data_IF_800985630773
#
_entry.id   IF_800985630773
#
_cell.length_a   1.000
_cell.length_b   1.000
_cell.length_c   1.000
_cell.angle_alpha   90.00
_cell.angle_beta   90.00
_cell.angle_gamma   90.00
#
_symmetry.space_group_name_H-M   'P 1'
#
loop_
_entity.id
_entity.type
_entity.pdbx_description
1 polymer ?
#
# COMPACT_ATOMS: atom_id res chain seq x y z
N UNK A 1 1.15 8.71 83.63
CA UNK A 1 1.49 8.94 82.42
C UNK A 1 0.76 8.35 81.71
N UNK A 2 -0.42 8.71 80.68
CA UNK A 2 -0.74 7.69 79.72
C UNK A 2 -0.24 7.94 78.40
N UNK A 3 -0.17 6.49 77.72
CA UNK A 3 0.62 6.33 76.73
C UNK A 3 0.06 7.16 75.74
N UNK A 4 0.03 7.85 74.59
CA UNK A 4 -0.35 8.83 73.32
C UNK A 4 -0.94 7.67 72.80
N UNK A 5 -2.38 8.82 72.27
CA UNK A 5 -3.42 7.60 71.19
C UNK A 5 -2.69 7.61 70.07
N UNK A 6 -2.40 6.97 69.19
CA UNK A 6 -2.30 6.34 68.15
C UNK A 6 -3.34 7.15 67.21
N UNK A 7 -3.33 8.15 66.38
CA UNK A 7 -4.43 8.91 65.54
C UNK A 7 -4.08 7.87 64.08
N UNK A 8 -4.77 6.71 63.86
CA UNK A 8 -4.41 6.27 62.57
C UNK A 8 -5.20 7.16 61.82
N UNK A 9 -4.38 7.89 60.85
CA UNK A 9 -4.53 8.77 59.62
C UNK A 9 -5.01 7.95 58.51
N UNK A 10 -6.20 7.35 58.48
CA UNK A 10 -6.51 7.01 57.09
C UNK A 10 -6.25 7.83 56.02
N UNK A 11 -5.21 7.85 55.18
CA UNK A 11 -5.52 8.35 53.91
C UNK A 11 -5.91 7.67 53.25
N UNK A 12 -7.34 7.99 52.87
CA UNK A 12 -8.01 7.55 51.90
C UNK A 12 -7.07 7.63 50.37
N UNK A 13 -6.64 7.02 50.17
CA UNK A 13 -5.89 6.85 48.65
C UNK A 13 -7.14 7.68 47.58
N UNK A 14 -6.86 8.58 46.98
CA UNK A 14 -7.05 8.99 45.70
C UNK A 14 -7.93 8.37 44.93
N UNK A 15 -9.20 8.80 44.96
CA UNK A 15 -9.86 7.98 44.07
C UNK A 15 -9.90 7.49 42.45
N UNK A 16 -10.02 5.82 42.28
CA UNK A 16 -8.82 5.86 41.32
C UNK A 16 -9.68 6.28 40.02
N UNK A 17 -9.89 7.63 39.45
CA UNK A 17 -10.50 7.89 38.55
C UNK A 17 -9.99 7.22 36.69
N UNK A 18 -8.94 6.69 36.96
CA UNK A 18 -8.80 5.70 35.52
C UNK A 18 -9.57 4.56 35.71
N UNK A 19 -10.26 3.95 36.97
CA UNK A 19 -11.08 3.17 36.88
C UNK A 19 -12.19 2.97 36.90
N UNK A 20 -12.76 4.64 36.99
CA UNK A 20 -14.12 5.17 36.99
C UNK A 20 -14.56 5.74 35.78
N UNK A 21 -13.71 5.56 34.88
CA UNK A 21 -14.57 5.95 33.13
C UNK A 21 -15.10 5.49 32.62
N UNK A 22 -16.37 5.79 31.98
CA UNK A 22 -17.01 4.65 31.40
C UNK A 22 -16.39 4.01 29.85
N UNK A 23 -16.95 3.22 29.91
CA UNK A 23 -16.28 2.18 28.82
C UNK A 23 -16.03 2.44 27.13
N UNK A 24 -16.97 3.36 26.70
CA UNK A 24 -16.97 4.75 25.63
C UNK A 24 -15.94 5.32 25.52
N UNK A 25 -15.77 5.85 26.88
CA UNK A 25 -14.44 7.04 26.81
C UNK A 25 -12.98 6.43 26.74
N UNK A 26 -12.70 4.45 27.29
CA UNK A 26 -11.80 4.06 27.23
C UNK A 26 -11.82 3.43 25.93
N UNK A 27 -12.65 3.17 25.38
CA UNK A 27 -12.66 2.55 23.77
C UNK A 27 -11.68 3.91 22.94
N UNK A 28 -12.66 5.02 22.87
CA UNK A 28 -11.72 6.44 22.57
C UNK A 28 -10.72 6.36 22.74
N UNK A 29 -10.04 6.38 24.10
CA UNK A 29 -8.58 6.78 24.77
C UNK A 29 -7.90 5.38 23.98
N UNK A 30 -8.05 4.15 23.69
CA UNK A 30 -7.48 3.30 22.72
C UNK A 30 -7.47 3.39 21.69
N UNK A 31 -8.30 3.52 20.92
CA UNK A 31 -8.23 3.92 19.67
C UNK A 31 -7.27 5.42 18.95
N UNK A 32 -6.85 5.92 19.94
CA UNK A 32 -5.86 6.34 19.94
C UNK A 32 -4.66 6.17 19.85
N UNK A 33 -4.06 5.21 20.92
CA UNK A 33 -2.98 4.94 20.98
C UNK A 33 -2.61 3.69 19.88
N UNK A 34 -1.17 3.56 19.97
CA UNK A 34 -0.42 2.53 19.47
C UNK A 34 -1.16 1.14 19.90
N UNK A 35 -1.37 0.08 18.84
CA UNK A 35 -1.81 -1.33 19.48
C UNK A 35 -1.15 -1.58 20.75
N UNK A 36 0.58 -1.60 20.54
CA UNK A 36 1.52 -1.92 21.77
C UNK A 36 0.98 -1.15 22.78
N UNK A 37 0.72 -0.19 22.74
CA UNK A 37 0.53 0.46 24.21
C UNK A 37 -1.03 0.59 24.90
N UNK A 38 -1.53 0.64 23.53
CA UNK A 38 -3.38 0.05 23.99
C UNK A 38 -3.24 -1.28 24.84
N UNK A 39 -2.72 -1.91 24.22
CA UNK A 39 -2.18 -3.33 25.28
C UNK A 39 -1.80 -2.89 26.35
N UNK A 40 -0.96 -2.16 26.75
CA UNK A 40 -0.33 -2.15 28.19
C UNK A 40 -0.95 -1.15 29.16
N UNK A 41 -1.92 -0.82 28.55
CA UNK A 41 -2.98 -0.12 29.71
C UNK A 41 -3.95 -1.10 30.33
N UNK A 42 -3.85 -2.54 29.96
CA UNK A 42 -4.40 -3.58 30.55
C UNK A 42 -3.74 -3.99 31.97
N UNK A 43 -2.64 -3.21 31.88
CA UNK A 43 -2.50 -3.58 34.10
C UNK A 43 -3.18 -2.24 34.62
N UNK A 44 -3.65 -1.15 34.24
CA UNK A 44 -3.90 0.24 34.82
C UNK A 44 -5.56 -0.26 35.76
N UNK A 45 -5.91 -1.11 35.82
CA UNK A 45 -6.88 -1.69 36.57
C UNK A 45 -7.59 -2.74 35.54
N UNK A 46 -8.38 -3.88 36.69
CA UNK A 46 -9.29 -5.22 36.07
C UNK A 46 -10.51 -4.27 35.41
N UNK A 47 -10.62 -3.30 35.13
CA UNK A 47 -11.37 -2.49 33.94
C UNK A 47 -10.59 -2.77 32.80
N UNK A 48 -9.82 -2.17 32.21
CA UNK A 48 -9.05 -1.81 31.20
C UNK A 48 -8.00 -2.97 30.79
N UNK A 49 -8.35 -4.32 31.65
CA UNK A 49 -7.24 -5.64 31.33
C UNK A 49 -8.31 -6.61 29.90
N UNK A 50 -9.10 -6.16 29.19
CA UNK A 50 -9.63 -6.46 28.03
C UNK A 50 -10.23 -5.61 26.94
N UNK A 51 -10.41 -4.29 27.61
CA UNK A 51 -10.94 -3.06 26.78
C UNK A 51 -10.13 -3.18 25.53
N UNK A 52 -8.77 -3.63 25.16
CA UNK A 52 -7.84 -3.53 23.67
C UNK A 52 -8.67 -4.44 23.11
N UNK A 53 -9.31 -6.09 23.16
CA UNK A 53 -9.82 -6.82 22.66
C UNK A 53 -10.95 -6.34 21.76
N UNK A 54 -11.38 -5.43 22.13
CA UNK A 54 -12.66 -4.58 20.84
C UNK A 54 -12.76 -3.99 20.19
N UNK A 55 -11.05 -3.57 20.37
CA UNK A 55 -10.40 -2.78 19.14
C UNK A 55 -10.86 -3.19 17.90
N UNK A 56 -11.64 -2.13 17.08
CA UNK A 56 -11.87 -2.05 15.44
C UNK A 56 -10.72 -2.08 14.79
N UNK A 57 -9.65 -1.13 15.28
CA UNK A 57 -8.27 -1.15 14.19
C UNK A 57 -7.23 -2.11 15.15
N UNK A 58 -6.51 -2.41 14.11
CA UNK A 58 -5.13 -3.23 14.74
C UNK A 58 -4.17 -3.24 14.38
N UNK A 59 -3.03 -3.21 14.23
CA UNK A 59 -1.59 -2.64 13.91
C UNK A 59 -0.78 -3.69 13.99
N UNK A 60 -0.29 -4.50 13.63
CA UNK A 60 1.20 -5.31 13.90
C UNK A 60 2.17 -5.40 12.93
N UNK A 61 3.11 -4.46 13.51
CA UNK A 61 4.50 -4.57 13.22
C UNK A 61 5.76 -4.49 13.72
N UNK A 62 6.81 -4.35 13.03
CA UNK A 62 7.87 -4.90 14.13
C UNK A 62 8.81 -4.06 15.09
N UNK A 63 7.98 -3.03 15.70
CA UNK A 63 7.79 -2.41 16.92
C UNK A 63 7.42 -3.79 18.54
N UNK A 64 6.85 -4.54 17.97
CA UNK A 64 6.10 -5.39 19.23
C UNK A 64 6.73 -6.32 18.87
N UNK A 65 8.19 -7.12 18.33
CA UNK A 65 8.50 -7.95 18.47
C UNK A 65 10.03 -7.64 18.38
N UNK A 66 10.84 -6.43 17.76
CA UNK A 66 12.04 -6.11 17.71
C UNK A 66 12.38 -5.33 18.79
N UNK A 67 13.32 -5.62 19.69
CA UNK A 67 13.76 -5.01 20.84
C UNK A 67 15.03 -5.38 21.07
N UNK A 68 16.28 -4.13 21.12
CA UNK A 68 17.40 -4.34 21.35
C UNK A 68 18.13 -5.23 21.88
N UNK A 69 17.77 -5.52 23.12
CA UNK A 69 17.97 -6.34 24.55
C UNK A 69 17.34 -8.25 24.33
N UNK A 70 16.50 -8.22 23.78
CA UNK A 70 15.86 -9.75 23.66
C UNK A 70 16.57 -10.77 23.04
N UNK A 71 16.94 -11.83 23.52
CA UNK A 71 17.17 -13.28 23.28
C UNK A 71 16.51 -14.35 22.63
N UNK A 72 15.15 -13.78 22.40
CA UNK A 72 13.86 -15.02 21.98
C UNK A 72 14.15 -14.00 20.01
N UNK A 73 14.24 -14.64 19.03
CA UNK A 73 13.73 -14.69 17.71
C UNK A 73 12.74 -13.56 17.82
N UNK A 74 12.50 -12.72 16.63
CA UNK A 74 11.20 -11.80 16.42
C UNK A 74 10.27 -13.28 15.37
N UNK A 75 10.60 -13.79 15.31
CA UNK A 75 9.48 -15.02 14.62
C UNK A 75 8.65 -15.14 16.07
N UNK A 76 9.30 -16.13 17.18
CA UNK A 76 9.14 -16.01 18.10
C UNK A 76 7.73 -15.43 19.19
N UNK A 77 7.84 -14.26 18.96
CA UNK A 77 7.16 -13.28 19.56
C UNK A 77 6.10 -13.05 18.94
N UNK A 78 6.28 -12.69 17.91
CA UNK A 78 5.36 -12.83 16.58
C UNK A 78 4.21 -13.94 17.08
N UNK A 79 4.80 -14.89 16.78
CA UNK A 79 3.99 -15.97 16.96
C UNK A 79 3.02 -15.86 18.41
N UNK A 80 3.76 -15.71 19.67
CA UNK A 80 2.83 -15.68 21.08
C UNK A 80 2.19 -14.41 20.70
N UNK A 81 2.58 -13.29 19.78
CA UNK A 81 1.41 -12.54 20.21
C UNK A 81 0.13 -12.70 19.32
N UNK A 82 0.29 -13.43 18.01
CA UNK A 82 -1.00 -14.45 17.64
C UNK A 82 -1.56 -15.03 18.36
N UNK A 83 -1.07 -16.15 19.20
CA UNK A 83 -1.67 -17.16 20.11
C UNK A 83 -2.34 -16.30 21.06
N UNK A 84 -1.85 -15.41 21.32
CA UNK A 84 -2.72 -14.49 22.40
C UNK A 84 -3.98 -13.39 21.73
N UNK A 85 -3.68 -12.91 20.91
CA UNK A 85 -4.43 -12.28 20.12
C UNK A 85 -6.17 -13.06 19.58
N UNK A 86 -5.64 -14.30 19.20
CA UNK A 86 -6.82 -14.91 18.22
C UNK A 86 -7.83 -15.23 19.06
N UNK A 87 -7.73 -15.54 20.55
CA UNK A 87 -8.57 -16.36 21.31
C UNK A 87 -9.33 -14.94 21.85
N UNK A 88 -8.48 -13.88 22.55
CA UNK A 88 -8.81 -12.70 23.26
C UNK A 88 -10.16 -11.86 22.71
N UNK A 89 -9.75 -11.48 21.22
CA UNK A 89 -10.34 -10.92 20.10
C UNK A 89 -11.60 -10.87 19.78
N UNK A 90 -12.66 -11.21 20.34
CA UNK A 90 -13.92 -11.55 19.91
C UNK A 90 -14.57 -10.25 19.42
N UNK A 91 -14.32 -8.97 19.34
CA UNK A 91 -14.94 -8.01 18.39
C UNK A 91 -14.55 -7.94 17.43
N UNK A 92 -15.53 -7.24 16.27
CA UNK A 92 -15.67 -6.82 15.01
C UNK A 92 -13.70 -6.24 14.91
N UNK A 93 -13.48 -6.81 13.60
CA UNK A 93 -11.93 -6.08 12.90
C UNK A 93 -12.41 -5.23 11.82
N UNK A 94 -12.56 -4.05 11.86
CA UNK A 94 -12.69 -3.33 10.47
C UNK A 94 -11.28 -3.02 9.60
N UNK A 95 -10.13 -2.52 9.93
CA UNK A 95 -9.10 -2.34 9.79
C UNK A 95 -8.14 -3.03 10.09
N UNK A 96 -7.28 -3.73 9.79
CA UNK A 96 -5.73 -4.56 10.23
C UNK A 96 -4.84 -4.19 9.32
N UNK A 97 -3.52 -3.93 10.05
CA UNK A 97 -2.21 -4.18 9.39
C UNK A 97 -0.99 -5.10 9.87
N UNK A 98 -0.79 -5.77 9.00
CA UNK A 98 0.00 -6.83 9.59
C UNK A 98 1.67 -6.13 8.61
N UNK A 99 2.63 -5.82 9.39
CA UNK A 99 3.93 -6.32 8.72
C UNK A 99 4.96 -7.03 9.32
N UNK A 100 5.20 -8.03 8.92
CA UNK A 100 6.48 -9.21 9.07
C UNK A 100 7.27 -8.89 8.11
N UNK A 101 7.36 -8.57 7.45
CA UNK A 101 8.60 -7.82 5.94
C UNK A 101 9.64 -9.07 6.77
N UNK A 102 10.60 -8.30 8.16
CA UNK A 102 11.77 -8.22 8.39
C UNK A 102 11.71 -9.94 8.87
N UNK A 103 10.49 -10.41 8.64
CA UNK A 103 10.34 -12.14 9.58
C UNK A 103 11.17 -12.91 8.92
N UNK A 104 11.55 -14.41 9.47
CA UNK A 104 12.19 -15.28 8.29
C UNK A 104 10.83 -16.08 8.16
N UNK A 105 10.14 -16.58 8.98
CA UNK A 105 9.09 -17.72 8.73
C UNK A 105 8.01 -16.63 9.00
N UNK A 106 6.81 -17.44 9.07
CA UNK A 106 5.81 -17.22 9.84
C UNK A 106 4.40 -18.57 9.00
N UNK A 107 4.80 -19.40 9.50
CA UNK A 107 3.86 -20.69 9.05
C UNK A 107 2.07 -20.38 9.50
N UNK A 108 2.19 -19.43 10.53
CA UNK A 108 0.83 -19.45 11.00
C UNK A 108 -0.09 -17.94 10.24
N UNK A 109 0.41 -17.75 9.49
CA UNK A 109 -0.49 -16.47 8.28
C UNK A 109 -1.99 -17.05 7.79
N UNK A 110 -1.76 -18.35 7.39
CA UNK A 110 -2.86 -18.81 6.85
C UNK A 110 -3.90 -19.34 8.28
N UNK A 111 -3.82 -19.40 9.16
CA UNK A 111 -4.62 -19.48 9.97
C UNK A 111 -5.30 -18.14 10.80
N UNK A 112 -4.08 -17.01 10.78
CA UNK A 112 -4.28 -15.44 11.14
C UNK A 112 -5.42 -15.34 9.64
N UNK A 113 -4.87 -15.19 8.69
CA UNK A 113 -5.63 -14.33 7.63
C UNK A 113 -7.04 -15.10 7.63
N UNK A 114 -7.89 -16.70 8.06
CA UNK A 114 -8.77 -17.07 7.94
C UNK A 114 -9.25 -17.12 9.37
N UNK A 115 -8.91 -16.18 10.53
CA UNK A 115 -9.40 -15.62 11.32
C UNK A 115 -10.27 -14.76 11.11
N UNK A 116 -9.25 -13.78 10.82
CA UNK A 116 -9.44 -12.03 9.87
C UNK A 116 -10.85 -12.17 9.34
N UNK A 117 -10.61 -13.22 8.04
CA UNK A 117 -12.02 -13.62 7.15
C UNK A 117 -13.05 -13.94 7.48
N UNK A 118 -13.47 -13.87 8.59
CA UNK A 118 -14.46 -14.36 9.99
C UNK A 118 -14.99 -13.21 10.68
N UNK A 119 -14.05 -11.95 10.49
CA UNK A 119 -14.52 -10.70 10.82
C UNK A 119 -14.79 -9.84 10.02
N UNK A 120 -15.21 -8.81 10.48
CA UNK A 120 -15.69 -7.69 9.43
C UNK A 120 -15.00 -6.48 8.73
N UNK A 121 -13.79 -7.38 7.98
CA UNK A 121 -13.04 -6.71 7.74
C UNK A 121 -12.85 -5.84 6.76
N UNK A 122 -12.70 -4.84 6.45
CA UNK A 122 -13.02 -3.57 5.61
C UNK A 122 -11.69 -2.85 4.80
N UNK A 123 -10.75 -2.93 5.35
CA UNK A 123 -9.73 -2.33 6.09
C UNK A 123 -8.52 -3.65 5.79
N UNK A 124 -7.65 -4.39 4.47
CA UNK A 124 -6.60 -5.23 5.09
C UNK A 124 -5.47 -5.00 4.26
N UNK A 125 -4.12 -4.81 5.49
CA UNK A 125 -2.78 -4.70 4.66
C UNK A 125 -1.81 -5.77 5.16
N UNK A 126 -1.34 -6.75 4.41
CA UNK A 126 -0.22 -7.68 4.78
C UNK A 126 0.83 -7.46 3.92
N UNK A 127 1.53 -7.32 4.33
CA UNK A 127 3.48 -6.97 4.15
C UNK A 127 3.96 -8.34 4.57
N UNK A 128 4.44 -9.34 3.94
CA UNK A 128 4.45 -10.71 3.85
C UNK A 128 6.16 -10.39 3.93
N UNK A 129 7.00 -11.54 4.56
CA UNK A 129 8.39 -11.65 4.00
C UNK A 129 8.63 -11.58 2.81
N UNK A 130 9.55 -11.32 2.66
CA UNK A 130 10.39 -10.78 1.14
C UNK A 130 11.63 -12.23 1.20
N UNK A 131 11.31 -13.45 2.39
CA UNK A 131 12.39 -14.50 2.25
C UNK A 131 11.36 -15.60 1.74
N UNK A 132 10.06 -15.34 1.79
CA UNK A 132 9.31 -16.79 1.52
C UNK A 132 8.26 -16.30 0.68
N UNK A 133 8.07 -17.26 -0.04
CA UNK A 133 6.15 -16.79 -1.06
C UNK A 133 5.45 -17.38 -0.12
N UNK A 134 4.99 -16.77 0.27
CA UNK A 134 3.25 -17.07 0.87
C UNK A 134 2.33 -17.36 -0.53
N UNK A 135 1.81 -18.20 -0.35
CA UNK A 135 0.46 -19.01 -0.34
C UNK A 135 -0.41 -18.02 0.06
N UNK A 136 -1.52 -17.27 -0.35
CA UNK A 136 -2.92 -16.80 0.46
C UNK A 136 -3.72 -17.77 0.51
N UNK A 137 -4.39 -17.58 1.72
CA UNK A 137 -5.69 -18.58 1.93
C UNK A 137 -6.24 -18.28 1.09
N UNK A 138 -7.93 -19.43 0.86
CA UNK A 138 -8.80 -18.72 0.34
C UNK A 138 -9.42 -17.84 1.23
N UNK A 139 -9.32 -18.19 2.00
CA UNK A 139 -10.53 -17.54 3.37
C UNK A 139 -10.35 -15.89 2.96
N UNK A 140 -9.06 -15.50 2.24
CA UNK A 140 -9.10 -14.15 2.12
C UNK A 140 -10.07 -13.77 1.16
N UNK A 141 -10.36 -14.47 0.03
CA UNK A 141 -11.51 -14.29 -0.65
C UNK A 141 -12.79 -13.92 -0.17
N UNK A 142 -13.28 -14.54 0.40
CA UNK A 142 -14.53 -14.88 1.38
C UNK A 142 -15.04 -13.55 1.86
N UNK A 143 -14.24 -12.11 2.03
CA UNK A 143 -14.31 -11.30 2.86
C UNK A 143 -15.18 -9.99 2.01
N UNK A 144 -16.29 -10.39 1.44
CA UNK A 144 -17.58 -9.93 1.07
C UNK A 144 -17.30 -7.82 1.31
N UNK A 145 -17.01 -7.43 2.72
CA UNK A 145 -17.23 -5.81 3.01
C UNK A 145 -15.80 -5.38 3.17
N UNK A 146 -14.54 -5.96 2.04
CA UNK A 146 -13.79 -5.57 1.53
C UNK A 146 -13.56 -4.25 1.26
N UNK A 147 -12.70 -3.22 1.21
CA UNK A 147 -12.84 -1.88 0.16
C UNK A 147 -11.58 -1.22 0.27
N UNK A 148 -10.25 -1.53 0.97
CA UNK A 148 -9.15 -1.63 0.63
C UNK A 148 -8.25 -3.25 0.96
N UNK A 149 -7.25 -3.27 -0.26
CA UNK A 149 -6.68 -4.81 -0.17
C UNK A 149 -5.07 -4.22 -0.35
N UNK A 150 -4.55 -4.27 0.25
CA UNK A 150 -2.71 -4.39 0.31
C UNK A 150 -1.87 -5.17 0.75
N UNK A 151 -1.44 -6.09 -0.53
CA UNK A 151 -0.96 -7.49 -0.25
C UNK A 151 0.58 -6.80 -0.70
N UNK A 152 1.65 -7.40 -0.11
CA UNK A 152 3.13 -7.50 -0.46
C UNK A 152 3.96 -8.79 -0.22
N UNK A 153 4.71 -9.35 -1.29
CA UNK A 153 5.47 -10.50 -1.06
C UNK A 153 4.65 -11.52 -0.88
N UNK A 154 3.63 -12.10 -1.43
CA UNK A 154 2.77 -13.23 -1.80
C UNK A 154 2.19 -13.67 -3.05
N UNK A 155 2.34 -15.24 -2.87
CA UNK A 155 1.05 -15.96 -4.33
C UNK A 155 0.03 -15.57 -3.95
N UNK A 156 -0.69 -15.39 -5.09
CA UNK A 156 -2.32 -15.02 -5.25
C UNK A 156 -3.37 -16.64 -6.02
N UNK A 157 -4.02 -16.94 -5.16
CA UNK A 157 -4.61 -18.46 -6.08
C UNK A 157 -5.93 -18.09 -6.11
N UNK A 158 -6.46 -16.83 -6.19
CA UNK A 158 -8.39 -16.90 -6.30
C UNK A 158 -8.52 -18.82 -6.31
N UNK A 159 -9.72 -18.87 -5.31
CA UNK A 159 -10.59 -20.21 -6.04
C UNK A 159 -11.76 -19.87 -7.20
N UNK A 160 -12.05 -20.91 -7.67
CA UNK A 160 -12.71 -21.19 -8.85
C UNK A 160 -13.68 -19.90 -8.79
N UNK A 161 -14.30 -20.26 -7.82
CA UNK A 161 -15.52 -19.83 -7.27
C UNK A 161 -16.01 -18.42 -6.96
N UNK A 162 -14.87 -17.67 -6.66
CA UNK A 162 -14.70 -16.31 -6.73
C UNK A 162 -15.11 -15.27 -7.83
N UNK A 163 -15.88 -14.42 -7.46
CA UNK A 163 -16.57 -13.64 -8.36
C UNK A 163 -16.36 -12.36 -7.89
N UNK A 164 -14.60 -11.79 -7.57
CA UNK A 164 -14.17 -10.60 -6.85
C UNK A 164 -14.64 -9.83 -5.63
N UNK A 165 -14.17 -8.37 -5.81
CA UNK A 165 -14.57 -7.97 -4.48
C UNK A 165 -15.47 -7.12 -4.68
N UNK A 166 -16.74 -6.79 -4.31
CA UNK A 166 -18.05 -6.03 -4.94
C UNK A 166 -17.93 -4.93 -4.37
N UNK A 167 -17.47 -4.55 -3.15
CA UNK A 167 -17.24 -3.48 -2.63
C UNK A 167 -15.86 -2.68 -2.68
N UNK A 168 -14.74 -3.16 -3.31
CA UNK A 168 -13.11 -2.95 -3.13
C UNK A 168 -13.20 -1.45 -4.20
N UNK A 169 -12.51 -0.50 -3.14
CA UNK A 169 -12.16 0.71 -3.52
C UNK A 169 -11.02 0.94 -4.00
N UNK A 170 -10.32 0.13 -3.16
CA UNK A 170 -8.83 0.25 -3.46
C UNK A 170 -7.92 -1.10 -3.39
N UNK A 171 -6.97 -1.51 -4.58
CA UNK A 171 -6.42 -2.58 -4.74
C UNK A 171 -4.66 -2.39 -4.62
N UNK A 172 -3.92 -2.54 -3.95
CA UNK A 172 -2.15 -2.97 -4.10
C UNK A 172 -1.83 -3.94 -3.90
N UNK A 173 -1.15 -4.16 -5.18
CA UNK A 173 -0.19 -5.50 -5.36
C UNK A 173 0.76 -5.11 -5.30
N UNK A 174 1.81 -5.64 -4.69
CA UNK A 174 3.31 -5.33 -4.62
C UNK A 174 4.08 -6.18 -4.53
N UNK A 175 5.18 -6.91 -5.54
CA UNK A 175 5.65 -8.24 -5.43
C UNK A 175 4.58 -9.14 -5.08
N UNK A 176 3.40 -9.52 -5.91
CA UNK A 176 2.67 -10.42 -5.91
C UNK A 176 2.78 -11.32 -7.01
N UNK A 177 2.77 -12.65 -6.54
CA UNK A 177 3.22 -13.33 -7.92
C UNK A 177 1.38 -13.94 -8.39
N UNK A 178 1.14 -13.20 -9.22
CA UNK A 178 0.02 -14.02 -10.00
C UNK A 178 -0.09 -13.63 -11.41
N UNK A 179 -0.58 -14.90 -12.23
CA UNK A 179 -0.72 -15.15 -13.83
C UNK A 179 -2.06 -13.23 -14.21
N UNK A 180 -1.17 -12.89 -15.00
CA UNK A 180 -2.21 -11.78 -15.86
C UNK A 180 -3.57 -12.26 -16.12
N UNK A 181 -3.96 -13.45 -16.46
CA UNK A 181 -5.47 -13.94 -16.92
C UNK A 181 -6.47 -13.27 -15.24
N UNK A 182 -5.32 -13.87 -14.30
CA UNK A 182 -6.25 -13.72 -13.18
C UNK A 182 -6.56 -12.79 -12.59
N UNK A 183 -4.98 -11.46 -12.71
CA UNK A 183 -5.23 -10.07 -12.55
C UNK A 183 -6.36 -9.39 -13.06
N UNK A 184 -6.76 -9.65 -14.42
CA UNK A 184 -7.39 -9.20 -15.44
C UNK A 184 -9.06 -9.06 -14.68
N UNK A 185 -8.91 -10.68 -14.64
CA UNK A 185 -10.10 -11.01 -13.80
C UNK A 185 -10.95 -10.68 -12.49
N UNK A 186 -9.28 -10.47 -11.84
CA UNK A 186 -9.57 -10.07 -10.08
C UNK A 186 -10.30 -8.48 -10.24
N UNK A 187 -9.20 -7.51 -11.33
CA UNK A 187 -9.75 -6.41 -11.51
C UNK A 187 -11.27 -6.10 -12.39
N UNK A 188 -11.34 -6.39 -13.42
CA UNK A 188 -13.33 -6.51 -13.97
C UNK A 188 -13.96 -6.80 -12.85
N UNK A 189 -13.66 -8.09 -11.37
CA UNK A 189 -14.91 -8.22 -10.96
C UNK A 189 -14.79 -7.12 -9.39
N UNK A 190 -14.41 -5.90 -9.73
CA UNK A 190 -13.71 -4.84 -8.72
C UNK A 190 -14.72 -3.71 -9.39
N UNK A 191 -16.29 -4.06 -9.48
CA UNK A 191 -17.09 -2.73 -10.05
C UNK A 191 -16.66 -1.38 -9.52
N UNK A 192 -16.97 -1.17 -8.59
CA UNK A 192 -16.64 -0.26 -7.90
C UNK A 192 -15.01 0.73 -7.69
N UNK A 193 -14.03 -0.55 -8.00
CA UNK A 193 -12.38 0.17 -7.94
C UNK A 193 -12.16 1.53 -8.24
N UNK A 194 -11.66 2.30 -7.48
CA UNK A 194 -10.96 3.75 -7.82
C UNK A 194 -9.97 3.98 -7.96
N UNK A 195 -8.50 2.87 -6.89
CA UNK A 195 -7.42 2.81 -7.32
C UNK A 195 -6.79 1.66 -7.23
N UNK A 196 -5.86 1.93 -7.88
CA UNK A 196 -5.07 0.81 -8.53
C UNK A 196 -3.54 0.80 -8.53
N UNK A 197 -3.00 0.31 -7.84
CA UNK A 197 -1.29 0.00 -7.55
C UNK A 197 -0.74 -0.85 -7.68
N UNK A 198 -0.09 -1.17 -8.99
CA UNK A 198 0.64 -2.52 -8.96
C UNK A 198 2.01 -2.38 -8.95
N UNK A 199 2.88 -3.11 -8.38
CA UNK A 199 4.46 -3.04 -8.30
C UNK A 199 4.67 -4.41 -8.77
N UNK A 200 4.25 -4.84 -9.58
CA UNK A 200 4.74 -6.37 -10.34
C UNK A 200 6.26 -6.31 -11.04
N UNK A 201 7.41 -7.35 -10.90
CA UNK A 201 8.60 -7.37 -11.70
C UNK A 201 8.10 -8.41 -12.60
N UNK A 202 7.30 -9.33 -12.61
CA UNK A 202 7.17 -10.62 -13.72
C UNK A 202 6.11 -11.00 -14.34
N UNK A 203 6.18 -9.65 -15.22
CA UNK A 203 5.06 -9.50 -16.31
C UNK A 203 5.21 -10.05 -17.30
N UNK A 204 5.13 -11.28 -18.27
CA UNK A 204 5.51 -12.01 -19.55
C UNK A 204 4.30 -12.00 -20.37
N UNK A 205 3.30 -10.97 -19.85
CA UNK A 205 2.35 -10.79 -21.33
C UNK A 205 1.64 -9.56 -20.90
N UNK A 206 0.69 -9.01 -21.82
CA UNK A 206 0.20 -8.16 -21.67
C UNK A 206 -1.07 -8.28 -21.00
N UNK A 207 -1.23 -7.02 -20.02
CA UNK A 207 -2.70 -7.11 -18.91
C UNK A 207 -3.37 -6.17 -19.50
N UNK A 208 -4.62 -6.15 -19.70
CA UNK A 208 -5.81 -5.69 -20.25
C UNK A 208 -6.51 -4.79 -18.99
N UNK A 209 -6.54 -3.84 -18.43
CA UNK A 209 -7.07 -3.62 -17.85
C UNK A 209 -8.60 -2.80 -17.66
N UNK A 210 -10.19 -2.89 -17.37
CA UNK A 210 -11.21 -3.31 -17.35
C UNK A 210 -11.72 -2.72 -16.03
N UNK A 211 -11.49 -1.55 -15.73
CA UNK A 211 -12.18 -1.08 -14.53
C UNK A 211 -12.45 1.02 -14.55
N UNK A 212 -14.14 0.64 -15.08
CA UNK A 212 -14.61 1.84 -15.05
C UNK A 212 -14.84 2.98 -14.13
N UNK A 213 -14.88 2.44 -12.81
CA UNK A 213 -14.74 3.65 -11.54
C UNK A 213 -13.21 3.67 -11.47
N UNK A 214 -12.20 3.31 -11.96
CA UNK A 214 -11.14 4.26 -11.58
C UNK A 214 -10.77 5.12 -12.00
N UNK A 215 -10.23 5.68 -10.90
CA UNK A 215 -9.54 7.42 -10.96
C UNK A 215 -8.20 7.56 -10.68
N UNK A 216 -7.29 6.77 -9.69
CA UNK A 216 -6.30 6.82 -10.24
C UNK A 216 -5.33 5.12 -10.28
N UNK A 217 -4.53 5.52 -11.08
CA UNK A 217 -3.62 4.02 -11.50
C UNK A 217 -2.23 4.36 -11.17
N UNK A 218 -1.48 3.70 -10.54
CA UNK A 218 0.19 3.42 -10.08
C UNK A 218 0.46 2.44 -10.53
N UNK A 219 1.80 2.35 -11.57
CA UNK A 219 2.46 0.81 -12.02
C UNK A 219 3.98 1.10 -12.12
N UNK A 220 4.57 0.07 -11.82
CA UNK A 220 5.79 -0.04 -10.97
C UNK A 220 6.35 -1.43 -12.05
N UNK A 221 7.05 -1.30 -13.14
CA UNK A 221 7.05 -2.81 -13.93
C UNK A 221 7.22 -2.36 -15.38
N UNK A 222 7.40 -3.51 -15.84
CA UNK A 222 7.29 -3.51 -17.81
C UNK A 222 5.75 -2.66 -17.89
N UNK A 223 6.12 -1.54 -18.18
CA UNK A 223 4.87 -0.39 -18.93
C UNK A 223 4.28 -1.09 -20.37
N UNK A 224 5.10 -1.88 -21.02
CA UNK A 224 4.69 -2.00 -22.32
C UNK A 224 3.64 -3.50 -22.06
N UNK A 225 3.67 -4.38 -21.05
CA UNK A 225 2.66 -5.39 -20.65
C UNK A 225 1.03 -4.04 -20.25
N UNK A 226 1.20 -3.25 -20.18
CA UNK A 226 0.15 -2.47 -19.83
C UNK A 226 -0.66 -2.00 -20.76
N UNK A 227 -2.35 -2.51 -20.70
CA UNK A 227 -3.48 -1.62 -21.73
C UNK A 227 -4.46 -1.45 -20.60
N UNK A 228 -4.97 -0.33 -21.45
CA UNK A 228 -5.52 0.49 -20.53
C UNK A 228 -6.97 0.60 -21.28
N UNK A 229 -8.29 -0.50 -21.32
CA UNK A 229 -9.31 -0.41 -22.06
C UNK A 229 -10.20 -0.06 -21.81
N UNK A 230 -11.02 0.04 -20.61
CA UNK A 230 -11.99 0.72 -20.18
C UNK A 230 -11.78 1.52 -18.72
N UNK A 231 -11.31 2.69 -18.54
CA UNK A 231 -10.87 3.31 -17.65
C UNK A 231 -11.36 4.90 -17.99
N UNK A 232 -12.56 5.23 -18.16
CA UNK A 232 -12.83 6.85 -19.08
C UNK A 232 -13.04 8.10 -17.94
N UNK A 233 -12.69 7.58 -16.31
CA UNK A 233 -12.84 7.88 -15.18
C UNK A 233 -11.56 8.11 -14.66
N UNK A 234 -10.36 8.06 -15.23
CA UNK A 234 -8.99 8.32 -14.88
C UNK A 234 -8.28 9.55 -14.75
N UNK A 235 -8.42 9.91 -13.61
CA UNK A 235 -7.76 11.20 -13.59
C UNK A 235 -5.97 11.18 -13.66
N UNK A 236 -5.45 10.50 -12.73
CA UNK A 236 -4.40 10.36 -12.03
C UNK A 236 -3.60 8.51 -12.72
N UNK A 237 -2.14 9.05 -13.54
CA UNK A 237 -1.69 7.74 -13.96
C UNK A 237 0.07 7.96 -13.27
N UNK A 238 0.73 7.03 -12.55
CA UNK A 238 1.80 7.16 -13.00
C UNK A 238 2.45 5.66 -13.14
N UNK A 239 3.45 6.00 -14.63
CA UNK A 239 3.75 4.54 -14.66
C UNK A 239 5.55 4.82 -14.79
N UNK A 240 5.84 4.24 -13.81
CA UNK A 240 7.37 3.82 -13.69
C UNK A 240 8.42 2.41 -14.40
N UNK A 241 9.16 2.65 -15.21
CA UNK A 241 9.89 1.57 -16.03
C UNK A 241 10.83 0.64 -15.19
N UNK A 242 10.87 -0.44 -15.42
CA UNK A 242 12.18 -1.19 -14.60
C UNK A 242 13.31 -1.66 -15.10
N UNK A 243 13.29 -1.93 -16.58
CA UNK A 243 14.23 -1.74 -17.42
C UNK A 243 14.18 -2.03 -18.85
N UNK A 244 13.13 -1.09 -19.00
CA UNK A 244 12.52 -1.37 -20.74
C UNK A 244 13.03 -0.25 -21.58
N UNK A 245 13.02 -0.13 -22.74
CA UNK A 245 13.08 0.77 -24.25
C UNK A 245 11.90 1.51 -23.93
N UNK A 246 12.07 2.95 -23.88
CA UNK A 246 10.33 3.59 -23.69
C UNK A 246 10.11 3.67 -25.81
N UNK A 247 11.10 2.99 -26.77
CA UNK A 247 10.40 3.16 -28.19
C UNK A 247 9.42 1.76 -28.26
N UNK A 248 9.65 1.05 -26.85
CA UNK A 248 8.24 -0.39 -27.51
C UNK A 248 7.00 0.14 -27.20
N UNK A 249 7.01 1.33 -26.51
CA UNK A 249 5.82 1.89 -25.80
C UNK A 249 4.18 2.31 -26.74
N UNK A 250 3.70 1.33 -27.03
CA UNK A 250 2.79 1.61 -27.53
C UNK A 250 1.68 2.53 -26.76
N UNK A 251 2.27 4.15 -26.78
CA UNK A 251 0.54 4.71 -25.90
C UNK A 251 -0.58 5.00 -26.43
N UNK A 252 -1.19 4.48 -27.49
CA UNK A 252 -2.06 4.55 -28.09
C UNK A 252 -2.88 3.34 -27.11
N UNK A 253 -2.05 2.15 -27.06
CA UNK A 253 -2.68 1.08 -26.21
C UNK A 253 -2.54 1.16 -24.66
N UNK A 254 -1.63 2.28 -24.09
CA UNK A 254 -2.09 2.25 -22.77
C UNK A 254 -3.20 3.70 -22.78
N UNK A 255 -2.77 4.72 -23.30
CA UNK A 255 -3.83 6.03 -23.17
C UNK A 255 -5.14 6.28 -23.88
N UNK A 256 -5.47 5.19 -25.27
CA UNK A 256 -6.65 5.59 -25.76
C UNK A 256 -8.06 5.88 -24.99
N UNK A 257 -8.31 5.25 -24.11
CA UNK A 257 -9.19 5.00 -23.47
C UNK A 257 -9.32 6.16 -22.12
N UNK A 258 -7.77 7.09 -21.75
CA UNK A 258 -8.46 7.99 -21.20
C UNK A 258 -8.75 9.22 -21.25
N UNK A 259 -10.18 9.14 -21.51
CA UNK A 259 -10.57 10.49 -21.52
C UNK A 259 -10.24 11.93 -20.47
N UNK A 260 -10.43 11.14 -19.33
CA UNK A 260 -10.56 12.31 -18.11
C UNK A 260 -9.41 12.58 -17.24
N UNK A 261 -8.69 12.09 -18.31
CA UNK A 261 -6.80 12.18 -17.86
C UNK A 261 -5.90 13.71 -17.43
N UNK A 262 -5.98 13.66 -16.09
CA UNK A 262 -5.31 15.21 -15.74
C UNK A 262 -4.18 15.30 -15.45
N UNK A 263 -3.57 14.48 -14.70
CA UNK A 263 -2.20 13.85 -14.10
C UNK A 263 -1.23 13.13 -14.60
N UNK A 264 -0.68 13.02 -14.96
CA UNK A 264 0.54 12.28 -15.57
C UNK A 264 2.19 11.76 -15.16
N UNK A 265 2.53 10.93 -14.65
CA UNK A 265 3.65 11.49 -14.19
C UNK A 265 4.36 9.53 -14.93
N UNK A 266 5.38 10.25 -15.37
CA UNK A 266 5.93 8.99 -16.36
C UNK A 266 7.45 8.92 -15.90
N UNK A 267 7.90 7.99 -15.54
CA UNK A 267 9.64 7.46 -14.96
C UNK A 267 9.91 6.48 -15.94
N UNK A 268 11.21 6.78 -16.51
CA UNK A 268 11.83 5.74 -17.53
C UNK A 268 13.31 5.98 -17.00
N UNK A 269 13.35 6.02 -15.91
CA UNK A 269 14.64 6.08 -15.07
C UNK A 269 15.79 5.24 -15.72
N UNK A 270 15.52 3.74 -15.73
CA UNK A 270 16.14 2.86 -15.67
C UNK A 270 16.37 2.35 -17.56
N UNK A 271 15.37 3.15 -18.68
CA UNK A 271 15.74 2.68 -19.66
C UNK A 271 17.24 2.83 -20.52
N UNK A 272 17.85 2.22 -20.48
CA UNK A 272 19.17 2.06 -21.79
C UNK A 272 18.45 2.42 -23.25
N UNK A 273 17.76 3.83 -23.53
CA UNK A 273 17.96 4.24 -25.24
C UNK A 273 19.15 3.86 -25.74
N UNK A 274 19.18 2.63 -26.42
CA UNK A 274 20.03 1.92 -27.95
C UNK A 274 19.78 2.62 -29.13
N UNK A 275 20.80 3.33 -29.42
CA UNK A 275 21.60 4.23 -30.56
C UNK A 275 20.78 3.56 -31.99
N UNK A 276 19.69 2.86 -32.05
CA UNK A 276 18.73 3.02 -33.18
C UNK A 276 18.20 4.13 -33.37
N UNK A 277 18.72 4.97 -35.03
CA UNK A 277 18.48 5.86 -35.49
C UNK A 277 16.95 6.23 -36.03
N UNK A 278 16.21 5.77 -35.17
CA UNK A 278 14.62 5.78 -35.33
C UNK A 278 14.50 7.68 -34.72
N UNK A 279 13.97 8.12 -36.00
CA UNK A 279 13.23 9.30 -35.33
C UNK A 279 12.14 9.54 -34.12
N UNK A 280 12.26 9.95 -33.51
CA UNK A 280 11.62 10.26 -32.14
C UNK A 280 9.87 10.55 -33.10
N UNK A 281 8.70 10.25 -32.79
CA UNK A 281 7.98 10.61 -33.47
C UNK A 281 6.99 11.94 -32.80
N UNK A 282 6.63 12.71 -33.66
CA UNK A 282 6.64 14.53 -33.39
C UNK A 282 5.71 14.53 -32.69
N UNK A 283 4.34 13.50 -32.64
CA UNK A 283 3.54 13.97 -31.84
C UNK A 283 2.25 11.75 -31.59
N UNK A 284 1.84 12.18 -30.56
CA UNK A 284 1.13 11.36 -30.39
C UNK A 284 0.06 10.64 -31.39
N UNK A 285 -0.35 9.38 -31.87
CA UNK A 285 -1.54 9.66 -33.05
C UNK A 285 -2.84 9.91 -32.21
N UNK A 286 -3.31 10.32 -30.93
CA UNK A 286 -4.13 10.80 -30.87
C UNK A 286 -3.32 12.03 -29.62
N UNK A 287 -4.92 12.97 -28.93
CA UNK A 287 -4.30 14.10 -28.24
C UNK A 287 -4.94 13.95 -26.56
N UNK A 288 -4.03 13.99 -25.98
CA UNK A 288 -4.30 13.59 -25.00
C UNK A 288 -4.90 15.02 -24.40
N UNK A 289 -5.76 16.06 -24.53
CA UNK A 289 -6.06 17.20 -24.43
C UNK A 289 -6.50 17.62 -22.81
N UNK A 290 -6.86 16.63 -21.66
CA UNK A 290 -7.37 16.91 -20.61
C UNK A 290 -5.99 16.50 -19.55
N UNK A 291 -4.76 16.49 -20.57
CA UNK A 291 -4.03 16.37 -19.32
C UNK A 291 -3.19 17.77 -19.17
N UNK A 292 -3.16 18.21 -17.65
CA UNK A 292 -2.88 19.66 -17.04
C UNK A 292 -1.56 19.47 -16.16
N UNK A 293 -1.40 18.68 -15.68
CA UNK A 293 -0.18 18.40 -14.87
C UNK A 293 1.06 17.27 -15.40
N UNK A 294 1.72 17.20 -16.20
CA UNK A 294 2.90 16.23 -16.67
C UNK A 294 4.34 16.56 -15.41
N UNK A 295 4.59 15.38 -14.94
CA UNK A 295 5.99 14.97 -14.51
C UNK A 295 6.43 13.65 -15.36
N UNK A 296 7.87 14.50 -15.55
CA UNK A 296 9.09 13.49 -16.40
C UNK A 296 10.38 13.59 -15.11
N UNK A 297 10.25 12.96 -14.35
CA UNK A 297 11.57 12.93 -13.74
C UNK A 297 12.85 12.10 -14.47
N UNK A 298 13.71 12.26 -13.48
CA UNK A 298 15.24 11.50 -14.42
C UNK A 298 15.69 11.39 -15.69
N UNK A 299 15.58 12.52 -16.46
CA UNK A 299 15.72 12.88 -17.38
C UNK A 299 17.32 13.13 -17.42
N UNK A 300 18.18 12.44 -18.14
CA UNK A 300 19.42 12.44 -18.97
C UNK A 300 19.34 13.99 -20.14
N UNK A 301 20.36 15.06 -19.78
CA UNK A 301 19.89 15.93 -21.15
C UNK A 301 21.30 15.41 -22.12
N UNK A 302 22.18 14.94 -21.86
CA UNK A 302 23.22 14.11 -22.27
C UNK A 302 23.21 13.33 -23.32
N UNK A 303 21.73 12.65 -23.61
CA UNK A 303 21.22 11.59 -24.58
C UNK A 303 19.81 12.52 -25.17
N UNK A 304 20.95 12.98 -26.19
CA UNK A 304 19.69 13.23 -27.21
C UNK A 304 18.36 12.48 -27.95
N UNK A 305 18.63 11.43 -27.75
CA UNK A 305 17.10 10.43 -27.62
C UNK A 305 16.00 10.82 -26.43
N UNK A 306 16.55 10.66 -25.51
CA UNK A 306 15.77 11.02 -24.43
C UNK A 306 15.40 12.45 -24.02
N UNK A 307 16.14 13.75 -24.68
CA UNK A 307 15.83 14.66 -24.62
C UNK A 307 14.41 14.77 -26.17
N UNK A 308 14.73 14.47 -27.01
CA UNK A 308 13.98 14.58 -27.89
C UNK A 308 12.23 13.21 -27.50
N UNK A 309 12.46 12.61 -27.07
CA UNK A 309 11.31 12.32 -26.35
C UNK A 309 10.74 12.64 -25.64
N UNK A 310 11.23 13.48 -24.65
CA UNK A 310 10.59 14.12 -23.52
C UNK A 310 9.76 15.72 -24.59
N UNK A 311 10.90 15.77 -25.47
CA UNK A 311 9.81 17.03 -26.44
C UNK A 311 8.99 16.57 -26.87
N UNK A 312 9.06 15.48 -27.63
CA UNK A 312 7.37 14.82 -27.92
C UNK A 312 6.73 14.74 -27.03
N UNK A 313 6.73 14.07 -26.00
CA UNK A 313 5.54 13.95 -25.18
C UNK A 313 4.76 15.78 -24.35
N UNK A 314 5.90 16.37 -24.52
CA UNK A 314 5.43 17.46 -24.05
C UNK A 314 4.70 18.51 -25.21
N UNK A 315 4.89 17.76 -26.51
CA UNK A 315 4.12 18.68 -27.68
C UNK A 315 3.05 17.84 -27.90
N UNK A 316 2.88 16.94 -26.98
CA UNK A 316 1.46 15.97 -27.16
C UNK A 316 -0.01 16.14 -26.16
N UNK A 317 0.49 17.33 -25.23
CA UNK A 317 -0.15 17.53 -24.22
C UNK A 317 -0.57 19.25 -24.29
N UNK A 318 -1.76 19.75 -25.39
CA UNK A 318 -2.09 21.09 -25.68
C UNK A 318 -2.48 21.87 -24.58
N UNK A 319 -3.11 21.24 -23.34
CA UNK A 319 -3.78 21.76 -22.03
C UNK A 319 -2.75 22.03 -21.02
N UNK A 320 -1.51 21.62 -21.22
CA UNK A 320 -0.62 21.46 -19.98
C UNK A 320 -0.30 22.78 -19.54
N UNK A 321 -0.64 22.61 -18.06
CA UNK A 321 -0.48 24.15 -17.02
C UNK A 321 0.55 23.88 -16.54
N UNK A 322 1.51 22.77 -15.96
CA UNK A 322 1.82 22.61 -14.93
C UNK A 322 3.36 21.35 -15.32
N UNK A 323 4.42 21.88 -15.63
CA UNK A 323 5.44 20.83 -16.53
C UNK A 323 6.53 20.47 -15.19
N UNK A 324 7.22 19.33 -14.67
CA UNK A 324 8.14 19.16 -13.88
C UNK A 324 8.80 18.40 -14.19
N UNK A 325 10.23 18.71 -14.74
CA UNK A 325 11.63 17.96 -14.98
C UNK A 325 12.16 17.88 -14.22
N UNK A 326 12.79 16.51 -13.80
CA UNK A 326 13.57 16.15 -12.94
C UNK A 326 14.96 15.93 -13.81
N UNK A 327 16.08 16.69 -13.66
CA UNK A 327 17.34 16.47 -14.72
C UNK A 327 18.20 15.59 -13.68
N UNK A 328 18.84 14.45 -14.41
CA UNK A 328 20.27 13.96 -14.04
C UNK A 328 21.32 14.74 -14.11
N UNK A 329 22.09 15.13 -13.76
CA UNK A 329 23.22 15.52 -13.94
C UNK A 329 24.48 14.45 -13.40
N UNK A 330 25.31 13.77 -14.24
CA UNK A 330 26.41 13.33 -13.75
C UNK A 330 27.78 14.09 -13.12
N UNK A 331 27.38 15.15 -12.62
CA UNK A 331 28.25 15.69 -12.46
C UNK A 331 28.18 15.72 -10.60
N UNK A 332 28.84 14.97 -10.55
CA UNK A 332 29.46 14.20 -8.53
C UNK A 332 28.64 12.98 -8.23
N UNK A 333 28.95 12.05 -8.07
CA UNK A 333 29.18 11.71 -7.04
C UNK A 333 29.39 12.57 -5.71
N UNK A 334 28.49 12.91 -5.16
CA UNK A 334 28.74 13.87 -4.12
C UNK A 334 27.32 14.83 -3.35
N UNK A 335 26.83 14.04 -2.23
CA UNK A 335 25.87 14.64 -1.77
C UNK A 335 25.95 16.22 -1.74
N UNK A 336 25.42 17.20 -1.95
CA UNK A 336 25.41 18.99 -1.61
C UNK A 336 23.60 19.19 -1.85
N UNK A 337 23.08 19.12 -0.62
CA UNK A 337 21.95 19.98 -0.87
C UNK A 337 22.22 21.25 -0.93
N UNK A 338 21.66 22.28 -1.53
CA UNK A 338 21.72 23.55 -1.63
C UNK A 338 20.41 23.72 -1.22
N UNK A 339 19.85 24.17 0.00
CA UNK A 339 18.95 25.48 0.76
C UNK A 339 19.09 26.58 -0.20
N UNK A 340 18.21 27.34 -0.98
CA UNK A 340 17.75 29.04 -1.21
C UNK A 340 17.10 29.33 0.17
N UNK A 341 17.58 30.18 0.66
CA UNK A 341 16.91 30.84 1.61
C UNK A 341 16.50 32.36 0.86
N UNK A 342 15.72 32.69 1.16
CA UNK A 342 15.04 34.35 0.24
C UNK A 342 15.77 35.73 0.87
N UNK A 343 15.79 36.37 0.65
CA UNK A 343 16.21 37.56 1.12
C UNK A 343 16.06 38.68 -1.04
#
# INVERSE_FOLDING_TARGET
MMPPKRIKYCRSLPPDVLSDLPDNVIDVILMCLPCKDAVRTSILSKKWRYHWCRLTKLTLDSSLWVTKKDLLSPTVKFTKIIYQLLPLHEGPITKFTLNIGFLESCPEIGNFVSFLSRKDIQHLVLHLSWKMLYKLPSSLFTCSQLRHLTLRNCLMLPPSAFQGFDMLTSLELCNVKISSVLLETLISHCPVLGQLVLNISDILSIIEINAPMLRSFDFRGDISSICLKNVPLLVKVSLVGDDMRAENLDFAKVFESCSALEHLYLDFFNTMFFDDYAEAPTRLPFALNSVKRFYLPHIMLADSHKLSFALFLIRSFPCLEYLEILVLSFLFSGYFSYFLDPQ
#
